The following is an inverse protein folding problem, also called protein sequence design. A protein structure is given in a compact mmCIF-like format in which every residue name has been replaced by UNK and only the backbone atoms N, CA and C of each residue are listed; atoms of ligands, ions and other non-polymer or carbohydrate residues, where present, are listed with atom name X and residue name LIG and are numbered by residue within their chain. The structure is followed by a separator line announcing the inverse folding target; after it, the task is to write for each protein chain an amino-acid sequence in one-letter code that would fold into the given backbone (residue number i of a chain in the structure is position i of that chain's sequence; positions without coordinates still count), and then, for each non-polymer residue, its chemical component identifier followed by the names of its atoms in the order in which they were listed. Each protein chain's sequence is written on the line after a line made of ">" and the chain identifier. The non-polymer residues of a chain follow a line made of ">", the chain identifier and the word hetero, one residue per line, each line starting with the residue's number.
data_IF_991185811196
#
_entry.id   IF_991185811196
#
_cell.length_a   1.000
_cell.length_b   1.000
_cell.length_c   1.000
_cell.angle_alpha   90.00
_cell.angle_beta   90.00
_cell.angle_gamma   90.00
#
_symmetry.space_group_name_H-M   'P 1'
#
loop_
_entity.id
_entity.type
_entity.pdbx_description
1 polymer ?
#
# COMPACT_ATOMS: atom_id res chain seq x y z
N UNK A 1 13.70 -25.86 1.87
CA UNK A 1 14.00 -24.73 2.07
C UNK A 1 13.37 -23.46 2.38
N UNK A 2 13.49 -22.39 3.35
CA UNK A 2 12.42 -21.99 3.09
C UNK A 2 12.21 -21.08 5.04
N UNK A 3 12.20 -21.89 5.96
CA UNK A 3 12.23 -21.66 7.39
C UNK A 3 12.50 -20.44 7.98
N UNK A 4 13.93 -20.36 7.89
CA UNK A 4 14.77 -18.91 7.51
C UNK A 4 13.99 -17.70 7.43
N UNK A 5 13.46 -17.10 5.70
CA UNK A 5 13.36 -17.20 4.90
C UNK A 5 11.59 -16.14 5.27
N UNK A 6 10.71 -17.28 6.15
CA UNK A 6 9.59 -17.08 6.49
C UNK A 6 9.58 -16.53 7.76
N UNK A 7 10.38 -17.06 8.45
CA UNK A 7 11.00 -16.68 9.85
C UNK A 7 11.23 -15.11 10.57
N UNK A 8 12.62 -15.06 8.78
CA UNK A 8 12.67 -13.35 8.89
C UNK A 8 11.71 -12.51 8.57
N UNK A 9 10.81 -13.02 7.16
CA UNK A 9 9.74 -12.18 6.81
C UNK A 9 8.45 -11.93 8.13
N UNK A 10 7.67 -13.08 8.76
CA UNK A 10 7.19 -13.07 10.01
C UNK A 10 7.74 -11.98 10.79
N UNK A 11 9.17 -11.77 11.34
CA UNK A 11 9.68 -10.94 12.55
C UNK A 11 9.86 -9.97 11.67
N UNK A 12 9.80 -9.40 10.31
CA UNK A 12 9.88 -7.85 9.72
C UNK A 12 8.27 -7.11 9.67
N UNK A 13 7.79 -8.21 9.14
CA UNK A 13 6.35 -7.61 9.12
C UNK A 13 5.58 -7.53 10.43
N UNK A 14 5.74 -7.99 11.51
CA UNK A 14 5.25 -7.28 13.07
C UNK A 14 5.77 -6.35 13.18
N UNK A 15 7.01 -5.73 12.69
CA UNK A 15 7.46 -4.34 13.29
C UNK A 15 6.74 -3.44 12.42
N UNK A 16 6.81 -3.28 10.60
CA UNK A 16 6.35 -3.02 9.66
C UNK A 16 4.75 -2.45 9.98
N UNK A 17 3.64 -3.75 10.69
CA UNK A 17 2.61 -3.37 10.53
C UNK A 17 1.96 -2.90 11.66
N UNK A 18 3.20 -2.78 12.68
CA UNK A 18 2.97 -1.93 13.91
C UNK A 18 3.45 -0.50 13.73
N UNK A 19 4.14 -0.36 12.84
CA UNK A 19 4.86 1.45 12.72
C UNK A 19 3.45 1.63 11.75
N UNK A 20 3.00 1.02 10.59
CA UNK A 20 1.82 1.52 9.82
C UNK A 20 0.26 2.01 10.58
N UNK A 21 0.07 1.14 11.19
CA UNK A 21 -1.20 0.90 12.40
C UNK A 21 -1.23 2.63 13.09
N UNK A 22 0.42 2.67 13.76
CA UNK A 22 0.67 4.02 14.43
C UNK A 22 0.54 5.24 13.93
N UNK A 23 1.22 5.26 12.73
CA UNK A 23 0.81 6.53 11.34
C UNK A 23 -0.41 6.71 11.04
N UNK A 24 -1.10 5.46 10.71
CA UNK A 24 -2.58 5.90 9.85
C UNK A 24 -3.01 6.05 10.71
N UNK A 25 -3.07 5.67 12.34
CA UNK A 25 -3.99 6.21 13.61
C UNK A 25 -3.51 7.54 13.33
N UNK A 26 -2.33 8.26 13.69
CA UNK A 26 -2.61 9.63 13.83
C UNK A 26 -2.42 10.46 12.33
N UNK A 27 -2.54 9.71 11.47
CA UNK A 27 -3.64 10.88 10.38
C UNK A 27 -4.92 10.22 9.75
N UNK A 28 -5.40 9.08 10.44
CA UNK A 28 -6.59 9.12 10.74
C UNK A 28 -7.58 10.25 12.03
N UNK A 29 -6.95 10.92 13.16
CA UNK A 29 -7.12 11.24 14.05
C UNK A 29 -7.15 12.81 13.73
N UNK A 30 -6.21 13.32 12.31
CA UNK A 30 -6.61 14.60 11.60
C UNK A 30 -6.81 14.43 10.12
N UNK A 31 -8.00 13.59 10.19
CA UNK A 31 -8.57 12.80 8.32
C UNK A 31 -9.03 13.98 7.92
N UNK A 32 -10.22 14.85 8.62
CA UNK A 32 -10.55 16.10 8.29
C UNK A 32 -10.23 17.24 8.55
N UNK A 33 -9.00 17.27 8.71
CA UNK A 33 -7.99 18.82 9.05
C UNK A 33 -7.70 19.22 7.93
N UNK A 34 -7.70 20.13 7.00
CA UNK A 34 -7.27 20.56 5.87
C UNK A 34 -5.64 20.61 5.84
N UNK A 35 -4.72 20.41 4.69
CA UNK A 35 -3.61 20.61 4.60
C UNK A 35 -3.81 21.77 4.04
N UNK A 36 -2.88 22.76 4.57
CA UNK A 36 -1.71 23.95 4.38
C UNK A 36 -0.99 23.45 3.34
N UNK A 37 -0.65 23.80 2.21
CA UNK A 37 -1.44 25.58 1.88
C UNK A 37 -2.61 24.68 0.55
N UNK A 38 -2.85 23.67 0.84
CA UNK A 38 -3.85 22.57 -0.28
C UNK A 38 -5.38 23.61 0.07
N UNK A 39 -6.09 24.45 -0.51
CA UNK A 39 -7.64 24.63 -0.29
C UNK A 39 -8.54 23.29 -0.60
N UNK A 40 -9.45 23.22 0.45
CA UNK A 40 -9.82 22.45 0.28
C UNK A 40 -9.64 20.89 0.22
N UNK A 41 -8.67 20.56 0.35
CA UNK A 41 -7.89 19.49 0.75
C UNK A 41 -7.95 18.68 2.30
N UNK A 42 -8.07 17.89 2.33
CA UNK A 42 -8.12 17.53 3.67
C UNK A 42 -7.27 15.99 4.10
N UNK A 43 -6.33 15.42 4.96
CA UNK A 43 -5.81 14.24 5.68
C UNK A 43 -6.32 12.91 4.59
N UNK A 44 -7.37 13.06 4.84
CA UNK A 44 -8.31 11.92 4.44
C UNK A 44 -8.30 11.65 2.68
N UNK A 45 -8.64 12.94 2.04
CA UNK A 45 -8.55 13.10 0.60
C UNK A 45 -6.64 12.71 0.23
N UNK A 46 -5.86 13.42 0.66
CA UNK A 46 -4.36 13.05 0.26
C UNK A 46 -3.87 11.68 0.26
N UNK A 47 -4.12 10.81 1.22
CA UNK A 47 -4.17 9.84 1.55
C UNK A 47 -5.00 8.20 0.74
N UNK A 48 -6.53 9.38 0.37
CA UNK A 48 -7.58 8.58 -0.16
C UNK A 48 -6.26 8.88 -2.14
N UNK A 49 -5.90 9.64 -2.63
CA UNK A 49 -5.36 10.04 -3.71
C UNK A 49 -4.24 8.92 -3.55
N UNK A 50 -3.59 9.33 -2.80
CA UNK A 50 -1.98 8.10 -2.79
C UNK A 50 -2.40 6.58 -2.93
N UNK A 51 -3.44 6.07 -2.23
CA UNK A 51 -4.03 4.76 -2.42
C UNK A 51 -4.80 4.58 -3.72
N UNK A 52 -5.47 5.59 -4.20
CA UNK A 52 -5.92 5.76 -5.74
C UNK A 52 -4.51 5.18 -6.67
N UNK A 53 -3.37 6.18 -6.65
CA UNK A 53 -2.43 5.96 -7.48
C UNK A 53 -1.42 4.40 -7.19
N UNK A 54 -1.67 4.25 -5.93
CA UNK A 54 -0.94 2.55 -5.77
C UNK A 54 -1.79 1.59 -6.57
N UNK A 55 -3.01 1.43 -6.19
CA UNK A 55 -3.82 0.72 -6.94
C UNK A 55 -3.84 0.66 -8.44
N UNK A 56 -3.77 1.59 -9.18
CA UNK A 56 -3.65 2.15 -10.33
C UNK A 56 -1.88 1.67 -10.99
N UNK A 57 -0.98 1.83 -10.15
CA UNK A 57 0.48 1.38 -10.67
C UNK A 57 -0.09 -0.37 -10.35
N UNK A 58 0.08 -0.79 -9.34
CA UNK A 58 -0.31 -2.18 -9.74
C UNK A 58 -1.71 -2.61 -10.28
N UNK A 59 -2.02 -1.93 -10.83
CA UNK A 59 -2.85 -2.97 -12.40
C UNK A 59 -3.91 -4.14 -11.84
N UNK A 60 -3.97 -4.26 -10.81
CA UNK A 60 -5.08 -5.30 -10.15
C UNK A 60 -5.95 -4.65 -8.86
N UNK A 61 -6.85 -4.14 -9.01
CA UNK A 61 -8.48 -4.07 -7.96
C UNK A 61 -8.07 -2.68 -6.82
N UNK A 62 -8.66 -2.69 -6.30
CA UNK A 62 -8.57 -1.50 -4.79
C UNK A 62 -8.01 -2.58 -4.03
N UNK A 63 -6.93 -2.28 -3.66
CA UNK A 63 -6.03 -3.00 -2.26
C UNK A 63 -5.92 -2.27 -1.18
N UNK A 64 -5.67 -0.65 -1.48
CA UNK A 64 -4.93 -0.06 -0.95
C UNK A 64 -6.89 1.78 -0.61
N UNK A 65 -7.16 2.01 0.30
CA UNK A 65 -8.75 2.79 0.45
C UNK A 65 -8.28 4.07 0.92
N UNK A 66 -6.88 4.25 1.55
CA UNK A 66 -6.32 5.79 2.23
C UNK A 66 -6.91 5.21 4.20
N UNK A 67 -6.88 6.75 4.67
CA UNK A 67 -6.93 6.21 6.13
C UNK A 67 -8.44 5.62 6.65
N UNK A 68 -9.14 6.68 5.96
CA UNK A 68 -11.09 6.72 5.85
C UNK A 68 -11.61 5.99 4.66
N UNK A 69 -12.49 5.32 4.30
CA UNK A 69 -13.35 5.17 3.70
C UNK A 69 -14.08 6.06 3.44
N UNK A 70 -14.92 6.09 1.92
CA UNK A 70 -15.85 7.21 2.32
C UNK A 70 -17.20 6.19 2.26
N UNK A 71 -17.46 5.24 2.16
CA UNK A 71 -18.91 4.32 2.24
C UNK A 71 -18.50 3.42 3.22
N UNK A 72 -19.14 3.08 4.13
CA UNK A 72 -19.12 2.00 5.51
C UNK A 72 -18.72 0.52 4.76
N UNK A 73 -19.58 0.20 3.49
CA UNK A 73 -19.87 -0.52 2.60
C UNK A 73 -18.12 -1.24 2.19
N UNK A 74 -17.53 -0.42 1.82
CA UNK A 74 -16.05 -0.26 1.29
C UNK A 74 -14.82 -0.95 2.66
N UNK A 75 -15.26 -0.45 4.06
CA UNK A 75 -14.32 -0.66 5.06
C UNK A 75 -14.54 -2.30 5.43
N UNK A 76 -13.61 -2.39 6.18
CA UNK A 76 -13.17 -4.09 6.98
C UNK A 76 -14.85 -4.72 7.48
N UNK A 77 -14.79 -6.15 6.85
CA UNK A 77 -16.44 -6.72 7.24
C UNK A 77 -17.90 -5.56 6.90
N UNK A 78 -17.30 -4.73 6.06
CA UNK A 78 -18.51 -3.50 5.69
C UNK A 78 -19.13 -2.74 6.95
N UNK A 79 -18.29 -2.80 7.64
CA UNK A 79 -18.87 -2.81 9.12
C UNK A 79 -18.00 -0.95 10.01
N UNK A 80 -16.96 -0.78 9.08
CA UNK A 80 -16.29 0.49 9.44
C UNK A 80 -15.98 1.40 8.72
N UNK A 81 -15.83 3.00 8.59
CA UNK A 81 -15.00 3.56 8.08
C UNK A 81 -13.82 4.09 7.92
N UNK A 82 -13.28 3.63 9.40
CA UNK A 82 -11.37 3.79 9.79
C UNK A 82 -11.02 2.61 8.80
N UNK A 83 -10.13 2.80 8.56
CA UNK A 83 -8.93 2.09 7.83
C UNK A 83 -7.60 2.29 8.41
N UNK A 84 -7.40 2.27 9.79
CA UNK A 84 -6.41 2.50 10.31
C UNK A 84 -5.62 0.62 10.08
N UNK A 85 -6.72 -0.42 10.39
CA UNK A 85 -5.59 -1.48 9.79
C UNK A 85 -6.52 -1.83 8.36
N UNK A 86 -5.69 -2.01 7.24
CA UNK A 86 -6.44 -2.25 6.04
C UNK A 86 -6.84 -3.76 5.65
N UNK A 87 -7.62 -3.86 5.27
CA UNK A 87 -8.67 -5.67 5.77
C UNK A 87 -9.76 -5.20 4.94
N UNK A 88 -9.93 -6.59 4.25
CA UNK A 88 -10.95 -6.94 3.49
C UNK A 88 -12.58 -7.32 4.29
N UNK A 89 -13.23 -7.74 3.62
CA UNK A 89 -14.93 -8.05 3.88
C UNK A 89 -14.12 -9.36 4.82
N UNK A 90 -13.14 -10.16 4.89
CA UNK A 90 -13.03 -11.33 5.83
C UNK A 90 -11.87 -10.85 6.76
N UNK A 91 -11.95 -9.11 6.73
CA UNK A 91 -10.55 -9.18 8.23
C UNK A 91 -9.35 -9.48 7.59
N UNK A 92 -9.39 -9.79 6.55
CA UNK A 92 -7.51 -9.86 5.74
C UNK A 92 -7.15 -9.03 5.35
N UNK A 93 -6.04 -9.36 5.67
CA UNK A 93 -4.82 -7.91 4.83
C UNK A 93 -4.56 -8.11 3.26
N UNK A 94 -4.91 -6.84 2.49
CA UNK A 94 -4.62 -7.21 1.46
C UNK A 94 -3.13 -7.36 0.51
N UNK A 95 -3.68 -8.69 0.46
CA UNK A 95 -2.17 -9.17 -0.62
C UNK A 95 -1.64 -8.51 -2.05
N UNK A 96 0.06 -8.58 -1.83
CA UNK A 96 0.25 -7.86 -3.31
C UNK A 96 1.58 -8.85 -3.77
N UNK A 97 1.47 -9.34 -5.19
CA UNK A 97 1.82 -10.01 -5.67
C UNK A 97 3.70 -9.34 -5.84
N UNK A 98 4.64 -10.08 -5.99
CA UNK A 98 6.04 -9.23 -6.59
C UNK A 98 6.30 -8.16 -7.76
N UNK A 99 5.37 -8.42 -8.53
CA UNK A 99 5.20 -8.11 -9.76
C UNK A 99 4.24 -6.62 -9.36
N UNK A 100 2.97 -6.57 -9.13
CA UNK A 100 2.42 -5.56 -8.52
C UNK A 100 3.03 -4.59 -7.69
N UNK A 101 4.21 -5.09 -6.73
CA UNK A 101 5.00 -4.12 -5.70
C UNK A 101 5.95 -3.44 -6.33
N UNK A 102 6.72 -3.86 -7.31
CA UNK A 102 7.62 -3.69 -8.33
C UNK A 102 6.84 -2.31 -9.28
N UNK A 103 6.09 -2.82 -9.72
CA UNK A 103 5.21 -1.99 -10.48
C UNK A 103 4.76 -0.45 -9.66
N UNK A 104 4.69 -0.51 -8.69
CA UNK A 104 4.41 0.66 -7.30
C UNK A 104 5.67 1.40 -7.37
N UNK A 105 6.73 0.27 -6.70
CA UNK A 105 7.77 1.04 -6.86
C UNK A 105 9.12 1.80 -7.69
N UNK A 106 8.84 1.37 -9.25
CA UNK A 106 9.40 1.94 -10.36
C UNK A 106 8.48 2.74 -10.76
N UNK A 107 7.25 3.43 -10.45
CA UNK A 107 6.40 3.97 -10.87
C UNK A 107 6.07 3.77 -12.37
N UNK A 108 5.76 2.92 -12.71
CA UNK A 108 6.02 2.46 -14.30
C UNK A 108 4.97 2.13 -14.75
N UNK A 109 3.97 1.25 -13.39
CA UNK A 109 2.66 0.56 -14.51
C UNK A 109 3.47 -1.07 -14.78
N UNK A 110 5.02 -0.64 -14.87
CA UNK A 110 5.49 -2.42 -15.60
C UNK A 110 6.39 -3.03 -14.53
N UNK A 111 6.64 -3.55 -14.11
CA UNK A 111 7.42 -4.59 -13.24
C UNK A 111 8.95 -4.74 -14.15
N UNK A 112 9.13 -4.76 -15.23
CA UNK A 112 10.26 -4.62 -16.37
C UNK A 112 10.87 -3.35 -16.05
N UNK A 113 10.23 -2.58 -16.34
CA UNK A 113 10.44 -0.80 -16.45
C UNK A 113 11.57 0.24 -15.27
N UNK A 114 12.31 -0.15 -14.98
CA UNK A 114 12.90 0.49 -13.28
C UNK A 114 12.71 1.98 -13.68
N UNK A 115 12.23 2.57 -12.46
CA UNK A 115 12.02 4.23 -12.05
C UNK A 115 11.94 4.35 -10.58
N UNK A 116 11.39 5.73 -10.97
CA UNK A 116 10.64 5.97 -9.29
C UNK A 116 11.49 5.96 -8.15
N UNK A 117 11.05 5.43 -7.23
CA UNK A 117 11.44 4.80 -6.40
C UNK A 117 12.77 3.96 -6.05
N UNK A 118 13.21 3.27 -7.00
CA UNK A 118 14.50 2.67 -7.40
C UNK A 118 14.60 2.47 -8.91
N UNK A 119 15.41 4.04 -9.38
CA UNK A 119 15.73 4.21 -10.54
C UNK A 119 16.75 3.20 -11.60
N UNK A 120 17.34 2.27 -10.49
CA UNK A 120 18.13 1.24 -11.26
C UNK A 120 17.58 -0.18 -11.05
N UNK A 121 16.65 -0.21 -10.59
CA UNK A 121 15.85 -1.80 -10.25
C UNK A 121 16.08 -2.11 -8.83
N UNK A 122 15.25 -2.97 -8.46
CA UNK A 122 15.73 -3.83 -7.02
C UNK A 122 16.61 -4.90 -7.60
N UNK A 123 17.75 -4.85 -6.56
CA UNK A 123 19.06 -6.12 -6.49
C UNK A 123 18.58 -7.51 -5.72
N UNK A 124 17.43 -7.96 -6.19
CA UNK A 124 16.82 -8.88 -6.06
C UNK A 124 16.78 -10.36 -7.26
N UNK A 125 16.86 -11.62 -6.40
CA UNK A 125 16.80 -12.66 -7.27
C UNK A 125 15.27 -12.34 -8.15
N UNK A 126 14.30 -11.84 -7.70
CA UNK A 126 12.63 -11.89 -7.85
C UNK A 126 12.91 -11.01 -8.95
N UNK A 127 13.35 -9.40 -8.52
CA UNK A 127 13.41 -8.43 -9.31
C UNK A 127 14.20 -8.61 -10.91
N UNK A 128 14.97 -9.06 -10.86
CA UNK A 128 16.22 -9.40 -11.88
C UNK A 128 15.54 -10.31 -12.80
N UNK A 129 14.63 -11.16 -12.12
CA UNK A 129 13.70 -11.93 -12.99
C UNK A 129 13.02 -11.43 -13.78
N UNK A 130 12.19 -10.66 -13.73
CA UNK A 130 11.50 -9.43 -14.42
C UNK A 130 11.97 -8.79 -15.63
N UNK A 131 13.37 -8.46 -15.34
CA UNK A 131 14.02 -7.60 -16.13
C UNK A 131 14.64 -8.51 -17.07
N UNK A 132 14.87 -9.81 -16.96
CA UNK A 132 15.69 -10.91 -17.78
C UNK A 132 14.86 -11.57 -18.94
N UNK A 133 13.29 -11.36 -18.60
CA UNK A 133 12.49 -11.84 -19.19
C UNK A 133 11.78 -10.97 -20.35
N UNK A 134 12.43 -9.46 -20.51
CA UNK A 134 12.10 -8.84 -21.41
C UNK A 134 13.24 -8.47 -22.86
#
# INVERSE_FOLDING_TARGET
>A
MGYASKRLHASVLAVEAGQDAVIRMLLYQRADETVAPYKGHTVAEFTRRISDWRNELSGCGAKDEGVKVLDRHQGAERRTISNILGAGVDSLGYQRTPAEALRILYGSRNEQVPGGFLPRGANGTIARGFVQLA
#
